data_IF_793198573906
#
_entry.id   IF_793198573906
#
_cell.length_a   1.000
_cell.length_b   1.000
_cell.length_c   1.000
_cell.angle_alpha   90.00
_cell.angle_beta   90.00
_cell.angle_gamma   90.00
#
_symmetry.space_group_name_H-M   'P 1'
#
loop_
_entity.id
_entity.type
_entity.pdbx_description
1 polymer ?
#
# COMPACT_ATOMS: atom_id res chain seq x y z
N UNK A 1 -50.17 31.82 8.68
CA UNK A 1 -49.83 30.68 7.62
C UNK A 1 -48.56 30.50 6.60
N UNK A 2 -47.56 31.60 7.49
CA UNK A 2 -46.49 31.37 6.66
C UNK A 2 -45.28 30.19 7.11
N UNK A 3 -45.74 30.35 8.74
CA UNK A 3 -44.03 29.41 9.84
C UNK A 3 -44.50 27.95 8.62
N UNK A 4 -45.29 27.41 8.74
CA UNK A 4 -45.13 26.00 8.44
C UNK A 4 -45.04 26.18 6.55
N UNK A 5 -44.80 27.09 6.19
CA UNK A 5 -44.60 26.90 4.89
C UNK A 5 -42.72 26.78 4.95
N UNK A 6 -42.29 27.82 5.80
CA UNK A 6 -40.66 28.34 5.86
C UNK A 6 -40.18 26.73 6.70
N UNK A 7 -40.96 25.96 7.25
CA UNK A 7 -40.51 24.79 8.38
C UNK A 7 -40.25 23.37 7.25
N UNK A 8 -41.28 23.07 6.45
CA UNK A 8 -41.15 22.53 5.14
C UNK A 8 -40.06 22.92 3.90
N UNK A 9 -40.22 24.20 3.74
CA UNK A 9 -39.19 24.46 2.52
C UNK A 9 -37.44 24.10 3.24
N UNK A 10 -37.29 24.61 4.50
CA UNK A 10 -36.04 24.37 5.37
C UNK A 10 -35.87 22.31 5.64
N UNK A 11 -36.91 21.81 5.86
CA UNK A 11 -37.01 20.24 5.86
C UNK A 11 -36.66 19.71 4.54
N UNK A 12 -36.89 20.09 3.77
CA UNK A 12 -36.57 19.85 1.82
C UNK A 12 -35.07 19.89 1.99
N UNK A 13 -34.81 21.20 2.36
CA UNK A 13 -33.37 21.85 1.78
C UNK A 13 -32.43 20.90 2.38
N UNK A 14 -32.34 20.58 3.97
CA UNK A 14 -31.92 19.84 4.40
C UNK A 14 -31.50 17.86 4.30
N UNK A 15 -32.75 17.82 3.58
CA UNK A 15 -32.98 16.42 3.45
C UNK A 15 -32.34 16.46 1.80
N UNK A 16 -32.36 17.64 0.62
CA UNK A 16 -31.99 17.60 -0.24
C UNK A 16 -29.99 17.25 -0.32
N UNK A 17 -29.33 18.41 0.78
CA UNK A 17 -27.97 18.33 1.42
C UNK A 17 -27.80 16.60 1.69
N UNK A 18 -28.78 16.12 2.84
CA UNK A 18 -27.81 14.86 2.89
C UNK A 18 -28.00 14.06 2.00
N UNK A 19 -28.93 13.76 1.09
CA UNK A 19 -28.89 13.16 0.00
C UNK A 19 -27.68 13.64 -0.90
N UNK A 20 -27.28 14.64 -1.52
CA UNK A 20 -26.36 15.17 -2.38
C UNK A 20 -24.99 14.43 -1.51
N UNK A 21 -24.68 14.89 -0.36
CA UNK A 21 -23.37 14.82 0.39
C UNK A 21 -23.44 12.76 0.69
N UNK A 22 -24.61 11.96 0.48
CA UNK A 22 -24.52 10.65 0.46
C UNK A 22 -24.42 10.20 -0.61
N UNK A 23 -24.82 10.81 -1.99
CA UNK A 23 -24.58 10.56 -3.28
C UNK A 23 -22.79 10.39 -3.50
N UNK A 24 -22.69 11.76 -3.08
CA UNK A 24 -20.94 12.53 -3.17
C UNK A 24 -20.32 11.34 -2.65
N UNK A 25 -19.58 10.99 -1.18
CA UNK A 25 -19.65 9.87 -0.59
C UNK A 25 -19.80 8.72 -1.20
N UNK A 26 -20.97 8.12 -1.29
CA UNK A 26 -20.97 6.50 -2.27
C UNK A 26 -20.35 6.85 -3.18
N UNK A 27 -20.13 7.79 -4.45
CA UNK A 27 -19.65 8.23 -5.24
C UNK A 27 -17.93 7.68 -5.62
N UNK A 28 -17.42 8.72 -4.05
CA UNK A 28 -15.95 8.76 -4.45
C UNK A 28 -15.81 7.21 -3.89
N UNK A 29 -16.55 6.55 -3.07
CA UNK A 29 -16.38 4.95 -2.23
C UNK A 29 -16.38 4.24 -3.52
N UNK A 30 -16.74 4.16 -4.40
CA UNK A 30 -16.91 3.63 -5.92
C UNK A 30 -16.27 3.87 -6.73
N UNK A 31 -15.81 5.13 -7.05
CA UNK A 31 -14.88 5.23 -8.07
C UNK A 31 -13.36 5.12 -7.84
N UNK A 32 -12.40 4.59 -9.00
CA UNK A 32 -11.22 4.58 -8.73
C UNK A 32 -10.45 5.70 -8.49
N UNK A 33 -9.14 5.86 -8.45
CA UNK A 33 -8.38 6.70 -8.59
C UNK A 33 -8.92 8.60 -8.69
N UNK A 34 -8.77 9.06 -8.03
CA UNK A 34 -9.60 10.22 -8.31
C UNK A 34 -8.99 11.30 -9.26
N UNK A 35 -7.69 11.42 -9.86
CA UNK A 35 -7.16 11.99 -10.94
C UNK A 35 -5.97 10.83 -11.76
N UNK A 36 -6.93 10.32 -12.63
CA UNK A 36 -5.78 9.76 -13.75
C UNK A 36 -4.47 10.29 -14.25
N UNK A 37 -4.43 11.73 -14.26
CA UNK A 37 -3.01 12.49 -14.50
C UNK A 37 -2.18 13.02 -12.97
N UNK A 38 -2.85 12.32 -12.12
CA UNK A 38 -2.73 12.77 -10.89
C UNK A 38 -1.12 11.66 -10.53
N UNK A 39 -0.31 11.66 -9.01
CA UNK A 39 0.88 10.96 -8.99
C UNK A 39 -0.05 9.51 -8.23
N UNK A 40 0.92 8.09 -8.36
CA UNK A 40 0.40 6.81 -9.01
C UNK A 40 -0.37 7.03 -7.28
N UNK A 41 -1.52 6.47 -7.32
CA UNK A 41 -2.00 5.98 -6.32
C UNK A 41 -2.43 4.36 -5.78
N UNK A 42 -2.68 3.92 -4.63
CA UNK A 42 -3.34 2.81 -4.27
C UNK A 42 -4.40 2.97 -3.32
N UNK A 43 -5.74 2.55 -3.61
CA UNK A 43 -6.98 2.44 -2.85
C UNK A 43 -6.78 2.03 -1.53
N UNK A 44 -6.38 2.19 -0.17
CA UNK A 44 -6.45 1.69 0.73
C UNK A 44 -7.36 1.92 2.27
N UNK A 45 -8.73 2.43 1.63
CA UNK A 45 -9.63 2.63 2.14
C UNK A 45 -10.59 1.48 3.24
N UNK A 46 -9.93 0.12 2.07
CA UNK A 46 -10.54 -1.02 2.44
C UNK A 46 -9.42 -1.77 3.38
N UNK A 47 -8.16 -1.23 3.33
CA UNK A 47 -7.21 -1.93 3.94
C UNK A 47 -7.35 -1.90 5.32
N UNK A 48 -7.94 -2.72 6.31
CA UNK A 48 -7.82 -3.04 7.68
C UNK A 48 -7.08 -3.57 8.46
N UNK A 49 -7.05 -2.33 9.76
CA UNK A 49 -5.82 -2.40 10.84
C UNK A 49 -5.25 -3.98 10.81
N UNK A 50 -3.57 -4.45 10.59
CA UNK A 50 -3.83 -6.03 11.05
C UNK A 50 -3.56 -6.35 9.18
N UNK A 51 -3.90 -5.69 8.15
CA UNK A 51 -3.68 -6.26 7.17
C UNK A 51 -2.92 -5.55 5.94
N UNK A 52 -2.82 -6.51 4.90
CA UNK A 52 -1.81 -6.08 4.08
C UNK A 52 -2.26 -5.99 2.22
N UNK A 53 -1.38 -5.39 1.64
CA UNK A 53 -2.10 -5.79 0.19
C UNK A 53 -1.18 -5.67 -1.10
N UNK A 54 -1.05 -6.00 -2.38
CA UNK A 54 0.22 -6.16 -3.08
C UNK A 54 -0.28 -4.63 -3.97
N UNK A 55 0.58 -3.86 -4.78
CA UNK A 55 0.15 -3.31 -5.68
C UNK A 55 1.41 -3.35 -6.57
N UNK A 56 0.72 -3.35 -8.05
CA UNK A 56 2.39 -2.68 -8.96
C UNK A 56 3.18 -1.39 -8.74
N UNK A 57 4.31 -1.87 -8.82
CA UNK A 57 5.16 -0.41 -9.10
C UNK A 57 4.55 0.69 -9.92
N UNK A 58 4.42 1.84 -9.91
CA UNK A 58 4.09 2.80 -11.33
C UNK A 58 5.88 2.31 -12.38
N UNK A 59 5.17 2.85 -13.60
CA UNK A 59 5.89 2.87 -14.58
C UNK A 59 6.37 4.43 -14.28
N UNK A 60 5.84 5.18 -14.06
CA UNK A 60 6.54 6.55 -13.62
C UNK A 60 7.94 6.22 -13.06
N UNK A 61 9.21 6.65 -13.72
CA UNK A 61 10.31 6.35 -12.84
C UNK A 61 10.67 7.47 -11.59
N UNK A 62 10.07 8.79 -11.39
CA UNK A 62 9.75 9.64 -10.54
C UNK A 62 9.14 9.36 -9.34
N UNK A 63 8.48 8.26 -9.19
CA UNK A 63 7.71 7.44 -7.97
C UNK A 63 8.70 6.17 -7.33
N UNK A 64 9.83 5.97 -8.69
CA UNK A 64 10.75 4.67 -8.24
C UNK A 64 11.52 5.22 -7.05
N UNK A 65 12.32 4.04 -6.20
CA UNK A 65 13.90 4.40 -5.83
C UNK A 65 15.10 5.31 -6.79
N UNK A 66 15.79 6.08 -6.26
CA UNK A 66 16.69 6.78 -6.33
C UNK A 66 17.66 5.51 -7.39
N UNK A 67 17.98 5.53 -8.69
CA UNK A 67 19.06 5.46 -9.63
C UNK A 67 18.28 4.55 -10.20
N UNK A 68 17.05 4.05 -10.03
CA UNK A 68 16.29 3.16 -10.89
C UNK A 68 15.35 3.70 -11.87
N UNK A 69 15.31 2.98 -13.30
CA UNK A 69 15.05 2.99 -14.66
C UNK A 69 12.96 2.54 -14.73
N UNK A 70 12.89 2.93 -15.53
CA UNK A 70 11.16 2.81 -15.58
C UNK A 70 10.86 1.67 -16.16
N UNK A 71 12.08 0.41 -16.96
CA UNK A 71 12.30 -0.96 -16.75
C UNK A 71 12.20 -1.51 -15.49
N UNK A 72 12.58 -1.06 -14.70
CA UNK A 72 13.37 -1.92 -13.54
C UNK A 72 11.85 -1.76 -12.28
N UNK A 73 10.64 -0.99 -13.00
CA UNK A 73 9.57 -1.35 -12.09
C UNK A 73 8.63 -2.23 -12.22
N UNK A 74 9.03 -3.25 -13.60
CA UNK A 74 8.14 -4.49 -13.85
C UNK A 74 8.94 -5.67 -12.89
N UNK A 75 10.17 -5.67 -12.26
CA UNK A 75 10.23 -6.09 -11.32
C UNK A 75 10.87 -5.83 -10.12
N UNK A 76 9.34 -4.51 -9.71
CA UNK A 76 9.24 -4.29 -8.44
C UNK A 76 8.03 -4.51 -8.11
N UNK A 77 7.36 -4.79 -6.69
CA UNK A 77 6.31 -4.73 -6.01
C UNK A 77 6.14 -3.52 -4.91
N UNK A 78 4.85 -3.19 -4.78
CA UNK A 78 4.77 -2.45 -3.42
C UNK A 78 3.88 -3.19 -2.31
N UNK A 79 4.50 -3.50 -1.65
CA UNK A 79 3.47 -4.03 -0.02
C UNK A 79 3.40 -2.73 0.45
N UNK A 80 1.57 -2.77 0.68
CA UNK A 80 0.99 -1.68 1.54
C UNK A 80 0.46 -2.77 2.82
N UNK A 81 1.06 -2.10 3.32
CA UNK A 81 -0.03 -2.71 5.29
C UNK A 81 -0.29 -1.57 5.97
N UNK A 82 -1.36 -1.69 6.74
CA UNK A 82 -1.93 -0.91 7.90
C UNK A 82 -1.67 -1.86 9.14
N UNK A 83 -0.26 -0.65 9.51
CA UNK A 83 -0.65 -1.54 11.17
C UNK A 83 -1.76 -1.66 11.65
N UNK A 84 -1.68 -2.22 13.32
CA UNK A 84 -2.46 -1.80 14.24
C UNK A 84 -2.47 -0.59 14.95
N UNK A 85 -1.68 -0.07 15.03
CA UNK A 85 -1.54 1.94 14.73
C UNK A 85 -2.57 2.62 13.80
N UNK A 86 -3.11 1.63 12.92
CA UNK A 86 -4.13 2.49 11.84
C UNK A 86 -3.00 3.20 10.40
N UNK A 87 -1.29 3.12 11.13
CA UNK A 87 -1.07 3.62 10.05
C UNK A 87 -0.59 2.68 8.61
N UNK A 88 -0.83 3.51 7.71
CA UNK A 88 -0.46 2.62 6.41
C UNK A 88 1.31 2.83 6.20
N UNK A 89 2.18 1.85 5.53
CA UNK A 89 3.15 1.79 5.56
C UNK A 89 3.55 1.65 4.01
N UNK A 90 4.51 1.81 3.32
CA UNK A 90 4.79 1.15 1.89
C UNK A 90 5.94 0.57 1.69
N UNK A 91 6.60 -0.54 1.49
CA UNK A 91 7.53 -1.00 0.93
C UNK A 91 8.16 -1.60 -0.57
N UNK A 92 9.51 -1.12 -0.92
CA UNK A 92 9.63 -1.70 -2.29
C UNK A 92 10.06 -3.41 -2.19
N UNK A 93 9.47 -4.20 -2.90
CA UNK A 93 10.04 -5.76 -2.96
C UNK A 93 10.28 -6.33 -4.30
N UNK A 94 11.64 -6.71 -4.32
CA UNK A 94 11.94 -7.40 -5.65
C UNK A 94 10.63 -8.72 -6.01
N UNK A 95 10.84 -8.50 -7.58
CA UNK A 95 9.82 -8.92 -7.76
C UNK A 95 10.31 -9.94 -9.31
N UNK A 96 9.97 -11.26 -9.53
CA UNK A 96 10.77 -11.88 -10.37
C UNK A 96 9.63 -12.93 -11.11
N UNK A 97 9.83 -13.47 -12.11
CA UNK A 97 8.48 -14.04 -12.71
C UNK A 97 7.38 -14.17 -12.43
N UNK A 98 6.73 -13.04 -11.84
CA UNK A 98 5.67 -13.04 -11.32
C UNK A 98 5.12 -12.92 -9.67
N UNK A 99 6.78 -13.57 -9.27
CA UNK A 99 6.46 -14.15 -7.58
C UNK A 99 7.48 -12.72 -6.89
N UNK A 100 7.03 -12.53 -5.84
CA UNK A 100 7.81 -11.48 -4.41
C UNK A 100 9.26 -12.59 -4.61
N UNK A 101 10.13 -11.77 -4.20
CA UNK A 101 10.91 -12.33 -3.73
C UNK A 101 11.34 -11.27 -2.51
N UNK A 102 11.99 -12.41 -1.89
CA UNK A 102 13.32 -11.81 -0.30
C UNK A 102 14.53 -11.16 -0.73
N UNK A 103 14.56 -9.47 -0.21
CA UNK A 103 14.86 -8.68 -0.32
C UNK A 103 16.48 -9.20 -0.15
N UNK A 104 17.31 -9.15 -0.98
CA UNK A 104 19.20 -10.15 -0.50
C UNK A 104 20.00 -8.90 -0.56
N UNK A 105 19.82 -7.64 -1.30
CA UNK A 105 20.47 -6.42 -2.29
C UNK A 105 20.12 -5.34 -1.45
N UNK A 106 21.19 -4.34 -1.57
CA UNK A 106 20.57 -3.43 -0.89
C UNK A 106 19.88 -2.41 -2.12
N UNK A 107 19.93 -2.76 -3.77
CA UNK A 107 18.81 -2.44 -4.41
C UNK A 107 18.05 -3.10 -4.67
N UNK A 108 16.54 -2.90 -4.46
CA UNK A 108 15.16 -3.56 -3.78
C UNK A 108 15.03 -4.16 -5.98
N UNK A 109 15.49 -3.65 -6.59
CA UNK A 109 15.48 -4.09 -8.04
C UNK A 109 16.35 -5.36 -8.41
N UNK A 110 17.19 -5.52 -7.89
CA UNK A 110 17.78 -7.23 -7.59
C UNK A 110 17.16 -7.96 -7.14
N UNK A 111 17.54 -9.21 -8.08
CA UNK A 111 16.48 -10.35 -8.05
C UNK A 111 16.57 -10.77 -6.76
N UNK A 112 15.53 -11.11 -5.91
CA UNK A 112 15.46 -11.35 -4.70
C UNK A 112 15.50 -12.75 -4.37
N UNK A 113 15.81 -13.75 -3.31
CA UNK A 113 15.42 -14.88 -3.23
C UNK A 113 14.26 -15.54 -3.26
N UNK A 114 14.00 -16.66 -4.16
CA UNK A 114 12.76 -16.88 -4.37
C UNK A 114 11.99 -16.98 -2.97
N UNK A 115 10.90 -16.94 -2.98
CA UNK A 115 9.58 -17.35 -1.49
C UNK A 115 8.29 -17.50 -2.12
N UNK A 116 7.39 -18.65 -1.81
CA UNK A 116 6.70 -18.96 -2.43
C UNK A 116 5.13 -18.11 -1.21
N UNK A 117 5.72 -17.63 0.18
CA UNK A 117 5.08 -17.40 1.33
C UNK A 117 5.92 -16.19 1.89
N UNK A 118 5.97 -15.01 1.29
CA UNK A 118 6.64 -14.16 1.53
C UNK A 118 5.86 -13.06 1.78
N UNK A 119 5.75 -12.59 3.44
CA UNK A 119 4.53 -11.89 3.78
C UNK A 119 4.40 -11.48 4.86
N UNK A 120 3.95 -9.98 5.35
CA UNK A 120 3.87 -9.88 6.92
C UNK A 120 2.99 -10.63 7.50
N UNK A 121 2.97 -10.97 8.70
CA UNK A 121 2.72 -11.69 9.62
C UNK A 121 2.31 -10.75 11.01
N UNK A 122 1.34 -9.78 11.38
CA UNK A 122 0.77 -9.10 11.96
C UNK A 122 0.89 -9.40 13.53
N UNK A 123 0.79 -11.27 13.91
CA UNK A 123 1.03 -11.94 14.90
C UNK A 123 1.99 -11.89 15.58
N UNK A 124 3.17 -12.24 14.48
CA UNK A 124 4.64 -12.44 15.07
C UNK A 124 4.83 -11.28 14.93
N UNK A 125 4.93 -9.94 14.40
CA UNK A 125 5.26 -8.48 14.29
C UNK A 125 6.13 -8.40 13.16
N UNK A 126 6.46 -9.53 11.94
CA UNK A 126 7.26 -9.68 11.17
C UNK A 126 6.50 -9.68 9.89
N UNK A 127 7.77 -9.10 8.80
CA UNK A 127 7.96 -9.40 7.54
C UNK A 127 8.68 -10.68 6.79
N UNK A 128 8.52 -11.56 6.24
CA UNK A 128 9.47 -12.66 6.36
C UNK A 128 9.40 -13.44 5.17
N UNK A 129 10.06 -14.77 5.17
CA UNK A 129 9.55 -15.82 4.19
C UNK A 129 9.08 -17.03 5.37
N UNK A 130 7.67 -17.53 5.00
CA UNK A 130 7.42 -18.75 6.06
C UNK A 130 7.42 -20.22 5.35
N UNK A 131 8.16 -20.16 3.82
CA UNK A 131 7.83 -21.54 3.82
C UNK A 131 8.63 -22.60 3.89
N UNK A 132 7.99 -23.57 4.53
CA UNK A 132 8.92 -24.14 4.74
C UNK A 132 9.51 -25.85 4.19
N UNK A 133 9.63 -25.92 2.81
CA UNK A 133 10.13 -27.14 2.41
C UNK A 133 11.65 -26.56 1.91
N UNK A 134 12.60 -27.96 1.90
CA UNK A 134 13.65 -28.05 2.01
C UNK A 134 14.38 -26.74 0.69
N UNK A 135 15.52 -26.09 0.41
CA UNK A 135 15.97 -25.38 -0.28
C UNK A 135 15.68 -23.74 -0.47
N UNK A 136 14.61 -23.77 0.57
CA UNK A 136 14.38 -22.02 1.39
C UNK A 136 14.80 -21.69 2.68
N UNK A 137 16.26 -22.17 3.34
CA UNK A 137 16.76 -22.09 4.05
C UNK A 137 17.22 -20.79 4.69
N UNK A 138 17.66 -20.00 3.17
CA UNK A 138 18.03 -18.64 3.22
C UNK A 138 17.02 -17.50 2.99
N UNK A 139 15.93 -17.88 2.48
CA UNK A 139 15.36 -16.94 2.51
C UNK A 139 14.07 -16.67 4.08
N UNK A 140 14.13 -17.89 4.88
CA UNK A 140 13.80 -17.65 6.29
C UNK A 140 14.69 -16.78 7.42
N UNK A 141 16.27 -16.93 6.40
CA UNK A 141 17.05 -15.73 7.68
C UNK A 141 16.15 -14.53 7.57
N UNK A 142 15.90 -13.88 6.78
CA UNK A 142 15.88 -12.96 6.54
C UNK A 142 14.46 -12.32 6.85
N UNK A 143 14.00 -11.34 8.10
CA UNK A 143 13.20 -10.43 8.96
C UNK A 143 13.25 -9.23 8.85
N UNK A 144 12.02 -8.73 8.78
CA UNK A 144 11.79 -7.69 8.83
C UNK A 144 10.73 -7.18 10.16
N UNK A 145 10.65 -6.22 10.97
CA UNK A 145 9.46 -5.46 11.21
C UNK A 145 8.80 -5.21 10.76
N UNK A 146 7.45 -5.13 11.19
CA UNK A 146 6.38 -4.25 10.12
C UNK A 146 6.53 -3.09 9.72
N UNK A 147 7.39 -2.43 10.35
CA UNK A 147 7.70 -0.60 10.10
C UNK A 147 9.19 -0.78 9.52
N UNK A 148 9.44 -2.05 8.71
CA UNK A 148 10.81 -2.34 7.85
C UNK A 148 11.89 -2.30 8.24
N UNK A 149 11.68 -2.41 9.07
CA UNK A 149 13.55 -2.37 9.81
C UNK A 149 13.90 -3.80 10.41
N UNK A 150 15.48 -4.20 9.98
CA UNK A 150 15.77 -5.23 9.80
C UNK A 150 15.94 -6.30 11.34
N UNK A 151 15.16 -7.22 11.45
CA UNK A 151 15.21 -8.08 12.49
C UNK A 151 16.13 -9.15 12.85
N UNK A 152 17.40 -9.41 11.67
CA UNK A 152 18.21 -10.60 11.07
C UNK A 152 19.58 -10.10 10.91
N UNK A 153 20.48 -10.61 11.58
CA UNK A 153 21.80 -10.09 11.76
C UNK A 153 22.10 -10.47 9.98
N UNK A 154 22.71 -9.29 9.26
CA UNK A 154 23.38 -9.06 7.51
C UNK A 154 22.37 -9.01 6.88
N UNK A 155 21.00 -8.59 7.20
CA UNK A 155 20.21 -8.19 7.04
C UNK A 155 19.99 -6.80 6.23
N UNK A 156 19.60 -6.43 5.43
CA UNK A 156 19.10 -4.56 4.96
C UNK A 156 17.76 -4.64 5.51
N UNK A 157 17.36 -2.88 6.02
CA UNK A 157 16.32 -2.42 6.21
C UNK A 157 15.50 -2.27 4.80
N UNK A 158 14.19 -2.71 4.67
CA UNK A 158 13.38 -2.81 3.74
C UNK A 158 13.46 -0.69 3.42
N UNK A 159 13.35 -1.30 1.68
CA UNK A 159 13.04 0.58 0.85
C UNK A 159 11.72 0.63 0.78
N UNK A 160 11.58 2.02 2.25
CA UNK A 160 10.22 2.39 1.95
C UNK A 160 9.89 3.32 0.40
N UNK A 161 8.76 2.86 0.58
CA UNK A 161 7.98 3.17 -0.46
C UNK A 161 7.48 4.91 -0.39
N UNK A 162 8.09 5.99 -0.43
CA UNK A 162 7.68 7.77 -0.37
C UNK A 162 5.71 7.33 -0.34
N UNK A 163 5.34 7.66 0.83
CA UNK A 163 3.94 8.30 0.26
C UNK A 163 2.91 8.74 1.85
N UNK A 164 1.55 9.14 1.17
CA UNK A 164 1.02 9.53 2.44
C UNK A 164 -0.45 9.35 2.25
N UNK A 165 -1.18 8.65 3.01
CA UNK A 165 -2.83 8.55 2.71
C UNK A 165 -3.45 9.72 2.77
N UNK A 166 -4.07 9.88 1.63
CA UNK A 166 -5.14 11.10 1.40
C UNK A 166 -6.45 10.28 0.67
N UNK A 167 -7.73 11.00 1.54
CA UNK A 167 -9.21 10.71 1.19
C UNK A 167 -9.11 9.42 0.86
N UNK A 168 -8.34 8.24 1.57
CA UNK A 168 -8.53 6.72 1.53
C UNK A 168 -7.52 6.08 0.36
N UNK A 169 -6.65 6.77 -0.53
CA UNK A 169 -6.03 6.53 -1.26
C UNK A 169 -4.17 6.90 -0.45
N UNK A 170 -3.55 5.59 -0.78
CA UNK A 170 -2.22 6.00 -0.59
C UNK A 170 -1.52 6.22 -1.41
N UNK A 171 -1.40 7.32 -1.49
CA UNK A 171 -0.63 8.62 -2.93
C UNK A 171 0.66 8.48 -2.96
N UNK A 172 1.42 8.21 -3.75
CA UNK A 172 3.03 7.92 -3.89
C UNK A 172 3.82 9.52 -4.07
N UNK A 173 4.59 9.48 -3.45
CA UNK A 173 5.36 10.85 -3.55
C UNK A 173 6.74 10.49 -4.18
N UNK A 174 7.09 11.67 -5.03
CA UNK A 174 8.43 11.39 -5.48
C UNK A 174 9.41 11.93 -4.50
N UNK A 175 10.61 10.62 -4.16
CA UNK A 175 11.36 10.99 -3.18
C UNK A 175 12.11 12.27 -3.45
#
# INVERSE_FOLDING_TARGET
MNGRRLLVAALCGMVAAAVLLGTVLGWRYASGPANADGPPSVRVLRLLPGTFMWANAPADARYLPAGLRPHDAARLKLLVLRGEDGAVRAFWLPRHGGRIGVPADASPAAPGIPCNDFAPDFRTGDIGCRQPLPGFEFALRHRWSLQGRALSAGTLDLVGAAGRETDGDWVLQAP
#
